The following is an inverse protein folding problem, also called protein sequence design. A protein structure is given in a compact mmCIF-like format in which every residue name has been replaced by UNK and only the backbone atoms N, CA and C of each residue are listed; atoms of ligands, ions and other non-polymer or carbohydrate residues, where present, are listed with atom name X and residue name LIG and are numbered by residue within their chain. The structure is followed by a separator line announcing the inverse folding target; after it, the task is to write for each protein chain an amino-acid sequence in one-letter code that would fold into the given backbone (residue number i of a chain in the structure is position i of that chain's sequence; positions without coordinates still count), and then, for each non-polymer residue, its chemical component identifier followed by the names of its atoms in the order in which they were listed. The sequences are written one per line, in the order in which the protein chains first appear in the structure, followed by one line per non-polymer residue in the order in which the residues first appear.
data_IF_071156894671
#
_entry.id   IF_071156894671
#
_cell.length_a   1.000
_cell.length_b   1.000
_cell.length_c   1.000
_cell.angle_alpha   90.00
_cell.angle_beta   90.00
_cell.angle_gamma   90.00
#
_symmetry.space_group_name_H-M   'P 1'
#
loop_
_entity.id
_entity.type
_entity.pdbx_description
1 polymer ?
#
# COMPACT_ATOMS: atom_id res chain seq x y z
N UNK A 1 30.10 -62.47 59.59
CA UNK A 1 29.56 -60.67 59.58
C UNK A 1 29.85 -59.77 58.29
N UNK A 2 28.73 -59.66 57.53
CA UNK A 2 28.57 -59.28 56.21
C UNK A 2 27.94 -58.33 56.15
N UNK A 3 28.21 -57.27 55.58
CA UNK A 3 27.83 -55.91 55.25
C UNK A 3 27.21 -55.48 54.40
N UNK A 4 25.73 -55.27 54.14
CA UNK A 4 24.94 -55.19 52.82
C UNK A 4 25.12 -53.56 52.50
N UNK A 5 25.76 -53.45 51.53
CA UNK A 5 25.48 -51.98 50.68
C UNK A 5 24.45 -51.99 49.66
N UNK A 6 23.36 -51.05 50.45
CA UNK A 6 22.06 -50.69 49.90
C UNK A 6 23.01 -49.89 48.59
N UNK A 7 22.78 -49.97 47.53
CA UNK A 7 23.09 -48.83 46.01
C UNK A 7 21.15 -48.20 45.66
N UNK A 8 21.39 -47.39 46.01
CA UNK A 8 20.25 -46.14 45.81
C UNK A 8 20.32 -45.70 44.48
N UNK A 9 19.51 -46.17 43.24
CA UNK A 9 19.75 -46.09 41.99
C UNK A 9 18.86 -44.44 41.79
N UNK A 10 19.43 -43.43 41.67
CA UNK A 10 18.78 -42.27 41.15
C UNK A 10 17.77 -41.96 39.65
N UNK A 11 16.64 -42.46 39.82
CA UNK A 11 16.40 -42.26 38.13
C UNK A 11 15.40 -40.74 37.79
N UNK A 12 16.87 -40.20 37.27
CA UNK A 12 16.46 -38.30 36.73
C UNK A 12 15.73 -38.78 35.65
N UNK A 13 14.35 -38.83 35.67
CA UNK A 13 13.52 -38.42 34.57
C UNK A 13 13.60 -37.06 33.92
N UNK A 14 13.98 -37.54 32.81
CA UNK A 14 14.32 -36.33 31.86
C UNK A 14 13.13 -35.61 31.06
N UNK A 15 12.12 -35.02 31.41
CA UNK A 15 11.20 -34.70 30.85
C UNK A 15 11.58 -33.86 29.88
N UNK A 16 11.25 -34.43 28.46
CA UNK A 16 11.48 -33.84 26.90
C UNK A 16 10.38 -33.22 26.77
N UNK A 17 10.12 -31.78 27.15
CA UNK A 17 9.36 -30.85 27.00
C UNK A 17 8.87 -30.78 24.96
N UNK A 18 8.94 -30.97 24.11
CA UNK A 18 8.60 -31.05 22.64
C UNK A 18 7.66 -29.64 22.19
N UNK A 19 8.36 -28.55 22.46
CA UNK A 19 8.02 -27.69 21.68
C UNK A 19 7.31 -28.03 20.52
N UNK A 20 5.67 -27.71 20.45
CA UNK A 20 5.46 -28.16 19.20
C UNK A 20 5.38 -26.46 18.56
N UNK A 21 6.15 -26.36 17.79
CA UNK A 21 6.20 -24.94 16.92
C UNK A 21 4.87 -25.46 16.36
N UNK A 22 3.92 -25.11 16.37
CA UNK A 22 2.48 -24.37 15.59
C UNK A 22 2.86 -24.41 14.26
N UNK A 23 2.14 -25.13 12.99
CA UNK A 23 2.80 -24.47 11.86
C UNK A 23 1.66 -23.46 11.42
N UNK A 24 2.04 -22.30 11.72
CA UNK A 24 1.11 -21.55 10.98
C UNK A 24 0.47 -21.82 9.42
N UNK A 25 -0.46 -22.38 9.48
CA UNK A 25 -0.77 -22.39 7.77
C UNK A 25 -0.66 -20.97 7.31
N UNK A 26 0.20 -21.44 6.68
CA UNK A 26 0.52 -19.99 5.16
C UNK A 26 -0.83 -20.26 4.63
N UNK A 27 -1.85 -19.41 4.71
CA UNK A 27 -3.01 -19.35 3.72
C UNK A 27 -2.02 -18.96 2.45
N UNK A 28 -2.68 -19.62 1.72
CA UNK A 28 -1.45 -19.83 -0.22
C UNK A 28 -2.66 -18.08 -0.76
N UNK A 29 -2.19 -16.97 -0.25
CA UNK A 29 -3.00 -16.07 -0.97
C UNK A 29 -2.20 -16.36 -2.65
N UNK A 30 -2.83 -16.04 -3.10
CA UNK A 30 -2.64 -16.13 -4.67
C UNK A 30 -2.71 -14.67 -5.25
N UNK A 31 -1.35 -14.58 -5.13
CA UNK A 31 -0.69 -12.88 -5.50
C UNK A 31 -1.29 -13.01 -7.10
N UNK A 32 -2.12 -11.24 -7.35
CA UNK A 32 -2.35 -10.94 -8.16
C UNK A 32 -1.20 -11.04 -8.90
N UNK A 33 -1.60 -10.57 -10.55
CA UNK A 33 -0.15 -10.55 -11.58
C UNK A 33 0.72 -8.88 -11.16
N UNK A 34 0.16 -8.35 -11.07
CA UNK A 34 1.48 -6.93 -10.26
C UNK A 34 1.80 -7.79 -8.95
N UNK A 35 1.58 -8.22 -8.21
CA UNK A 35 2.34 -8.37 -6.80
C UNK A 35 3.52 -9.33 -7.53
N UNK A 36 3.21 -10.41 -8.02
CA UNK A 36 3.89 -11.82 -8.87
C UNK A 36 5.00 -10.71 -9.43
N UNK A 37 5.10 -9.97 -10.44
CA UNK A 37 6.02 -8.81 -10.53
C UNK A 37 6.70 -8.13 -9.92
N UNK A 38 6.09 -7.76 -8.90
CA UNK A 38 6.94 -6.60 -7.92
C UNK A 38 7.78 -7.57 -6.91
N UNK A 39 7.26 -8.72 -6.27
CA UNK A 39 7.96 -9.40 -5.62
C UNK A 39 8.94 -10.37 -6.33
N UNK A 40 9.19 -10.19 -7.77
CA UNK A 40 9.87 -11.07 -8.95
C UNK A 40 9.60 -12.78 -8.80
N UNK A 41 8.30 -12.96 -8.67
CA UNK A 41 8.20 -14.33 -9.25
C UNK A 41 7.64 -14.73 -10.55
N UNK A 42 6.94 -13.08 -11.20
CA UNK A 42 7.61 -13.15 -12.62
C UNK A 42 8.67 -12.32 -13.04
N UNK A 43 8.97 -13.18 -13.91
CA UNK A 43 11.07 -12.37 -14.16
C UNK A 43 10.61 -10.79 -15.20
N UNK A 44 9.35 -10.76 -15.99
CA UNK A 44 9.36 -10.40 -17.02
C UNK A 44 7.73 -10.00 -17.48
N UNK A 45 7.48 -8.24 -17.20
CA UNK A 45 6.01 -7.85 -17.12
C UNK A 45 5.86 -7.65 -19.04
N UNK A 46 5.29 -9.12 -19.49
CA UNK A 46 4.89 -8.91 -20.47
C UNK A 46 3.47 -8.51 -20.64
N UNK A 47 2.91 -7.98 -20.00
CA UNK A 47 1.48 -8.00 -19.80
C UNK A 47 1.01 -6.29 -20.37
N UNK A 48 0.81 -5.79 -21.34
CA UNK A 48 0.26 -4.34 -21.93
C UNK A 48 -0.27 -3.76 -20.94
N UNK A 49 -1.35 -4.36 -20.50
CA UNK A 49 -2.70 -3.80 -19.95
C UNK A 49 -2.40 -3.22 -18.23
N UNK A 50 -2.79 -2.34 -18.04
CA UNK A 50 -2.62 -1.98 -16.46
C UNK A 50 -3.51 -2.81 -15.74
N UNK A 51 -3.45 -3.44 -14.12
CA UNK A 51 -4.18 -4.13 -13.93
C UNK A 51 -4.96 -3.64 -13.05
N UNK A 52 -6.25 -3.64 -12.94
CA UNK A 52 -6.79 -3.54 -11.68
C UNK A 52 -6.79 -3.76 -10.28
N UNK A 53 -6.65 -3.36 -9.52
CA UNK A 53 -6.19 -3.16 -7.54
C UNK A 53 -7.27 -2.77 -6.96
N UNK A 54 -6.59 -3.41 -5.50
CA UNK A 54 -7.60 -2.51 -4.63
C UNK A 54 -6.66 -2.48 -3.23
N UNK A 55 -6.11 -1.67 -2.95
CA UNK A 55 -5.59 -1.46 -1.41
C UNK A 55 -6.78 -0.78 -0.66
N UNK A 56 -7.05 -1.85 0.93
CA UNK A 56 -7.54 -1.22 1.48
C UNK A 56 -7.06 -1.91 3.26
N UNK A 57 -7.92 -1.11 4.13
CA UNK A 57 -7.47 -0.40 5.92
C UNK A 57 -8.12 -0.48 6.61
N UNK A 58 -8.57 -1.26 7.94
CA UNK A 58 -9.53 -0.64 8.95
C UNK A 58 -8.19 -0.27 9.95
N UNK A 59 -8.84 1.34 10.20
CA UNK A 59 -8.31 1.87 10.86
C UNK A 59 -8.97 2.30 12.58
N UNK A 60 -8.93 1.85 13.25
CA UNK A 60 -10.27 1.90 14.44
C UNK A 60 -11.11 1.42 13.66
N UNK A 61 -12.57 2.30 13.84
CA UNK A 61 -13.65 2.00 13.07
C UNK A 61 -13.87 2.39 11.62
N UNK A 62 -12.72 3.14 11.07
CA UNK A 62 -12.80 3.70 10.14
C UNK A 62 -12.04 2.80 8.65
N UNK A 63 -12.93 2.46 7.58
CA UNK A 63 -12.55 1.58 6.64
C UNK A 63 -12.36 2.49 5.62
N UNK A 64 -10.63 2.39 4.70
CA UNK A 64 -10.37 3.01 3.61
C UNK A 64 -10.35 2.05 2.42
N UNK A 65 -10.43 2.71 1.46
CA UNK A 65 -10.49 1.63 0.24
C UNK A 65 -9.95 2.12 -1.07
N UNK A 66 -8.81 1.72 -1.73
CA UNK A 66 -8.70 2.66 -3.38
C UNK A 66 -8.82 1.45 -4.21
N UNK A 67 -9.53 1.95 -4.92
CA UNK A 67 -9.42 1.25 -5.88
C UNK A 67 -8.58 2.02 -7.11
N UNK A 68 -7.47 1.25 -7.80
CA UNK A 68 -6.79 1.85 -9.19
C UNK A 68 -6.03 1.07 -9.84
N UNK A 69 -5.56 1.31 -11.32
CA UNK A 69 -5.20 0.41 -11.90
C UNK A 69 -3.85 0.67 -12.09
N UNK A 70 -3.12 -0.24 -12.04
CA UNK A 70 -1.33 -0.47 -11.46
C UNK A 70 -0.80 -0.58 -13.14
N UNK A 71 -0.26 0.44 -14.27
CA UNK A 71 0.87 0.46 -15.12
C UNK A 71 1.84 0.15 -14.39
N UNK A 72 2.52 -0.59 -15.59
CA UNK A 72 4.06 -1.21 -15.79
C UNK A 72 5.07 -0.39 -15.82
N UNK A 73 6.08 -0.47 -15.42
CA UNK A 73 7.44 0.57 -15.93
C UNK A 73 7.95 -0.02 -17.28
N UNK A 74 7.75 -1.35 -17.83
CA UNK A 74 8.16 -2.09 -18.95
C UNK A 74 8.98 -1.18 -19.72
N UNK A 75 10.55 -0.99 -19.42
CA UNK A 75 11.47 0.02 -19.93
C UNK A 75 10.70 1.29 -20.46
N UNK A 76 10.17 1.96 -19.86
CA UNK A 76 9.24 3.06 -20.59
C UNK A 76 10.33 4.26 -19.60
N UNK A 77 10.62 5.26 -19.90
CA UNK A 77 10.86 6.70 -19.04
C UNK A 77 9.67 7.33 -18.53
N UNK A 78 9.30 7.04 -17.07
CA UNK A 78 8.25 7.43 -16.34
C UNK A 78 8.35 9.01 -16.62
N UNK A 79 9.08 9.12 -15.38
CA UNK A 79 8.93 10.58 -14.90
C UNK A 79 9.31 11.66 -15.91
N UNK A 80 8.67 12.12 -16.43
CA UNK A 80 9.14 13.85 -17.54
C UNK A 80 8.87 12.76 -18.95
N UNK A 81 8.66 11.73 -18.92
CA UNK A 81 8.24 10.89 -20.56
C UNK A 81 6.41 10.06 -19.87
N UNK A 82 6.56 9.06 -20.28
CA UNK A 82 5.16 9.00 -19.63
C UNK A 82 4.40 9.89 -18.52
N UNK A 83 4.68 10.17 -17.45
CA UNK A 83 4.38 10.94 -16.88
C UNK A 83 4.75 12.58 -16.67
N UNK A 84 4.19 13.08 -17.30
CA UNK A 84 4.59 15.01 -17.34
C UNK A 84 4.62 15.61 -16.11
N UNK A 85 5.78 16.12 -15.71
CA UNK A 85 5.98 17.20 -14.72
C UNK A 85 4.48 18.51 -14.74
N UNK A 86 4.93 18.97 -14.02
CA UNK A 86 3.74 19.84 -12.81
C UNK A 86 2.10 19.76 -14.14
N UNK A 87 1.93 18.89 -14.20
CA UNK A 87 0.15 18.32 -14.62
C UNK A 87 -0.57 17.66 -13.96
N UNK A 88 -1.51 17.68 -13.90
CA UNK A 88 -2.55 16.78 -12.87
C UNK A 88 -2.53 15.14 -13.77
N UNK A 89 -2.11 14.56 -12.82
CA UNK A 89 -1.82 12.75 -13.57
C UNK A 89 -2.77 11.94 -12.19
N UNK A 90 -3.60 11.27 -12.98
CA UNK A 90 -4.75 10.25 -12.23
C UNK A 90 -4.08 9.30 -11.28
N UNK A 91 -2.39 9.40 -11.33
CA UNK A 91 -2.06 8.63 -10.54
C UNK A 91 -2.36 6.83 -10.64
N UNK A 92 -2.23 6.67 -11.78
CA UNK A 92 -2.73 5.34 -12.37
C UNK A 92 -2.85 5.39 -14.24
N UNK A 93 -3.96 4.63 -14.22
CA UNK A 93 -4.33 4.76 -15.18
C UNK A 93 -5.46 4.12 -15.78
N UNK A 94 -6.06 4.69 -16.88
CA UNK A 94 -7.70 4.30 -17.31
C UNK A 94 -8.47 4.91 -16.79
N UNK A 95 -8.79 4.94 -15.17
CA UNK A 95 -9.65 6.27 -14.76
C UNK A 95 -9.56 6.53 -13.27
N UNK A 96 -10.16 7.45 -13.27
CA UNK A 96 -9.56 8.20 -11.69
C UNK A 96 -9.04 6.89 -10.63
N UNK A 97 -8.52 6.95 -9.77
CA UNK A 97 -8.60 5.84 -8.91
C UNK A 97 -9.51 6.59 -7.76
N UNK A 98 -10.58 5.47 -7.14
CA UNK A 98 -11.37 6.01 -6.42
C UNK A 98 -11.17 5.46 -4.72
N UNK A 99 -10.77 6.54 -3.84
CA UNK A 99 -10.86 6.41 -3.04
C UNK A 99 -11.87 6.53 -1.76
N UNK A 100 -12.36 5.50 -0.83
CA UNK A 100 -13.75 5.49 -0.67
C UNK A 100 -12.68 6.01 1.08
N UNK A 101 -13.46 6.55 1.56
CA UNK A 101 -13.37 6.58 3.45
C UNK A 101 -14.83 6.96 4.17
N UNK A 102 -15.23 5.53 4.77
CA UNK A 102 -16.09 5.27 5.66
C UNK A 102 -16.53 6.48 6.62
N UNK A 103 -15.87 7.15 7.38
CA UNK A 103 -15.92 8.17 8.29
C UNK A 103 -15.01 9.29 8.11
N UNK A 104 -15.15 10.43 9.36
CA UNK A 104 -13.72 11.20 8.54
C UNK A 104 -12.33 11.37 9.49
N UNK A 105 -11.98 11.71 8.42
CA UNK A 105 -9.67 11.56 8.81
C UNK A 105 -9.86 12.71 9.04
N UNK A 106 -8.39 12.99 9.14
CA UNK A 106 -7.05 13.90 9.07
C UNK A 106 -6.34 13.90 8.02
N UNK A 107 -6.33 14.73 7.17
CA UNK A 107 -4.99 14.40 6.25
C UNK A 107 -3.71 15.94 6.40
N UNK A 108 -3.29 15.72 7.07
CA UNK A 108 -2.18 17.09 7.26
C UNK A 108 -3.02 18.09 7.79
N UNK A 109 -3.77 17.63 9.11
CA UNK A 109 -4.79 18.59 9.79
C UNK A 109 -5.56 18.94 9.50
N UNK A 110 -5.78 18.93 7.61
CA UNK A 110 -7.17 19.17 7.46
C UNK A 110 -8.38 17.77 7.79
N UNK A 111 -9.40 18.48 7.75
CA UNK A 111 -10.42 17.28 7.87
C UNK A 111 -11.09 16.92 6.53
N UNK A 112 -11.16 15.53 6.04
CA UNK A 112 -11.76 15.02 5.20
C UNK A 112 -12.61 14.17 5.41
N UNK A 113 -14.02 14.36 4.97
CA UNK A 113 -15.28 13.77 5.42
C UNK A 113 -15.42 12.67 4.58
N UNK A 114 -16.07 11.80 5.27
CA UNK A 114 -16.65 10.63 4.73
C UNK A 114 -17.16 10.53 3.56
N UNK A 115 -16.56 9.73 2.46
CA UNK A 115 -16.73 10.03 1.20
C UNK A 115 -16.44 9.30 0.27
N UNK A 116 -16.16 9.37 -1.36
CA UNK A 116 -15.32 8.87 -2.48
C UNK A 116 -15.24 10.16 -3.29
N UNK A 117 -13.54 9.56 -3.52
CA UNK A 117 -12.94 10.86 -4.12
C UNK A 117 -11.92 10.31 -5.30
N UNK A 118 -11.74 11.50 -6.03
CA UNK A 118 -10.64 10.40 -6.75
C UNK A 118 -9.01 11.12 -6.40
N UNK A 119 -8.27 10.35 -6.31
CA UNK A 119 -7.03 10.88 -6.06
C UNK A 119 -6.16 11.03 -7.28
N UNK A 120 -6.12 12.29 -7.03
CA UNK A 120 -4.65 12.41 -8.18
C UNK A 120 -3.68 12.78 -7.96
N UNK A 121 -2.45 13.16 -8.25
CA UNK A 121 -1.22 13.97 -8.18
C UNK A 121 -1.00 14.97 -9.28
N UNK A 122 -0.21 15.60 -9.05
CA UNK A 122 1.01 16.71 -9.75
C UNK A 122 1.98 16.15 -9.28
N UNK A 123 3.09 15.31 -9.98
CA UNK A 123 4.09 15.34 -10.08
C UNK A 123 5.34 16.95 -10.23
N UNK A 124 6.04 16.99 -9.73
CA UNK A 124 6.99 17.86 -9.94
C UNK A 124 8.53 17.09 -9.82
N UNK A 125 9.59 17.55 -9.90
CA UNK A 125 10.80 17.11 -9.96
C UNK A 125 11.45 17.07 -8.21
N UNK A 126 11.23 17.61 -7.59
CA UNK A 126 11.54 17.58 -5.93
C UNK A 126 10.15 17.47 -5.37
N UNK A 127 9.26 18.24 -5.71
CA UNK A 127 8.07 18.14 -4.83
C UNK A 127 6.78 17.56 -5.74
N UNK A 128 5.64 16.98 -5.19
CA UNK A 128 4.68 16.52 -5.79
C UNK A 128 3.03 17.32 -5.17
N UNK A 129 2.14 17.50 -5.83
CA UNK A 129 0.90 17.85 -4.79
C UNK A 129 0.39 16.44 -4.96
N UNK A 130 -0.27 16.45 -3.69
CA UNK A 130 -1.19 15.04 -3.44
C UNK A 130 -2.46 15.76 -3.94
N UNK A 131 -3.74 15.50 -4.57
CA UNK A 131 -4.96 15.90 -4.50
C UNK A 131 -6.11 14.62 -4.07
N UNK A 132 -7.44 15.29 -3.12
CA UNK A 132 -8.50 14.52 -3.27
C UNK A 132 -9.58 15.17 -4.18
N UNK A 133 -9.99 14.74 -4.85
CA UNK A 133 -11.37 15.88 -5.73
C UNK A 133 -12.75 15.32 -5.20
N UNK A 134 -13.59 15.44 -5.98
CA UNK A 134 -15.12 14.96 -5.51
C UNK A 134 -15.34 14.07 -6.92
N UNK A 135 -15.17 14.76 -8.11
CA UNK A 135 -15.37 14.30 -9.14
C UNK A 135 -14.16 12.86 -9.35
N UNK A 136 -14.56 12.02 -8.75
CA UNK A 136 -14.44 10.17 -8.60
C UNK A 136 -14.40 9.73 -10.04
N UNK A 137 -15.77 10.14 -10.92
CA UNK A 137 -16.36 9.36 -12.26
C UNK A 137 -15.78 10.10 -13.35
N UNK A 138 -14.22 9.80 -13.95
CA UNK A 138 -14.18 10.19 -15.28
C UNK A 138 -12.69 9.07 -15.29
N UNK A 139 -12.59 9.47 -17.10
CA UNK A 139 -11.50 8.89 -17.26
C UNK A 139 -10.49 9.91 -17.28
N UNK A 140 -9.29 9.42 -16.93
CA UNK A 140 -7.98 9.87 -16.30
C UNK A 140 -8.34 10.86 -15.82
N UNK A 141 -7.53 12.29 -16.27
CA UNK A 141 -8.02 13.75 -15.57
C UNK A 141 -8.25 14.36 -16.37
N UNK A 142 -9.18 13.49 -17.33
CA UNK A 142 -10.24 14.72 -18.64
C UNK A 142 -11.02 15.47 -18.02
N UNK A 143 -12.07 15.63 -17.31
CA UNK A 143 -12.74 15.97 -16.56
C UNK A 143 -12.30 16.70 -15.11
N UNK A 144 -11.16 16.98 -14.50
CA UNK A 144 -10.52 17.34 -13.44
C UNK A 144 -10.89 19.01 -13.77
N UNK A 145 -11.58 19.29 -12.62
CA UNK A 145 -11.70 20.99 -12.06
C UNK A 145 -11.10 20.55 -10.57
N UNK A 146 -9.72 21.84 -10.30
CA UNK A 146 -9.56 22.02 -9.41
C UNK A 146 -10.60 22.51 -8.64
N UNK A 147 -11.75 23.42 -8.77
CA UNK A 147 -12.65 23.50 -8.16
C UNK A 147 -13.44 22.72 -7.03
N UNK A 148 -13.68 21.05 -7.67
CA UNK A 148 -13.44 20.35 -7.13
C UNK A 148 -12.72 19.56 -6.23
N UNK A 149 -11.19 20.13 -5.62
CA UNK A 149 -10.50 20.04 -4.86
C UNK A 149 -11.04 20.10 -2.90
N UNK A 150 -11.14 18.93 -2.27
CA UNK A 150 -11.09 18.98 -1.32
C UNK A 150 -10.32 18.76 -0.12
N UNK A 151 -8.80 18.30 -0.98
CA UNK A 151 -7.82 18.23 0.23
C UNK A 151 -6.73 18.50 -1.54
N UNK A 152 -5.65 19.21 -0.89
CA UNK A 152 -4.28 19.72 -1.92
C UNK A 152 -3.09 19.56 -0.75
N UNK A 153 -2.01 18.50 -1.17
CA UNK A 153 -0.93 18.43 0.25
C UNK A 153 0.26 18.00 -0.66
N UNK A 154 1.66 18.79 -0.06
CA UNK A 154 2.47 18.74 -0.84
C UNK A 154 3.24 17.31 0.08
N UNK A 155 3.76 16.90 -1.07
CA UNK A 155 4.41 15.47 -0.68
C UNK A 155 5.77 15.29 -1.38
N UNK A 156 6.77 14.89 -0.67
CA UNK A 156 8.42 14.87 -1.22
C UNK A 156 8.64 13.46 -1.70
N UNK A 157 8.31 12.91 -2.87
CA UNK A 157 8.50 11.18 -3.36
C UNK A 157 10.35 11.60 -2.47
N UNK A 158 10.41 9.83 -1.91
CA UNK A 158 12.13 9.68 -1.82
C UNK A 158 12.50 8.48 -2.87
N UNK A 159 13.82 8.30 -3.17
CA UNK A 159 14.12 6.88 -3.79
C UNK A 159 13.62 5.96 -2.77
N UNK A 160 13.19 4.86 -3.43
CA UNK A 160 12.97 3.70 -3.02
C UNK A 160 13.67 2.36 -4.23
N UNK A 161 12.91 1.00 -3.60
CA UNK A 161 13.42 0.33 -4.18
C UNK A 161 12.76 0.07 -5.34
N UNK A 162 13.66 -0.50 -6.98
CA UNK A 162 12.29 -0.76 -8.30
C UNK A 162 11.38 -1.55 -7.78
N UNK A 163 9.99 -0.45 -8.21
CA UNK A 163 9.07 -1.25 -8.20
C UNK A 163 8.08 -1.37 -9.61
N UNK A 164 8.38 -2.53 -10.27
CA UNK A 164 8.28 -2.20 -12.32
C UNK A 164 6.38 -2.17 -11.97
N UNK A 165 5.54 -1.96 -11.41
CA UNK A 165 4.32 -2.13 -11.74
C UNK A 165 4.37 -1.38 -10.28
N UNK A 166 3.04 -0.10 -10.51
CA UNK A 166 2.33 1.21 -10.15
C UNK A 166 1.65 0.20 -8.55
N UNK A 167 2.03 0.57 -7.25
CA UNK A 167 1.13 0.05 -5.68
C UNK A 167 1.10 0.92 -5.17
N UNK A 168 -0.62 0.82 -4.72
CA UNK A 168 -0.46 1.53 -3.28
C UNK A 168 -0.95 0.73 -2.47
N UNK A 169 -0.37 0.95 -1.32
CA UNK A 169 -0.58 0.13 0.20
C UNK A 169 -1.39 1.14 1.13
N UNK A 170 -2.48 0.71 1.98
CA UNK A 170 -3.29 1.22 3.24
C UNK A 170 -2.46 0.43 4.20
N UNK A 171 -2.20 1.53 5.38
CA UNK A 171 -1.49 0.59 6.77
C UNK A 171 -1.76 1.10 7.45
N UNK A 172 -2.51 0.34 8.73
CA UNK A 172 -2.15 0.72 10.17
C UNK A 172 -1.12 1.44 10.49
N UNK A 173 -1.15 2.88 11.12
CA UNK A 173 0.25 2.60 11.60
C UNK A 173 0.27 2.49 13.61
N UNK A 174 -1.13 2.85 13.93
CA UNK A 174 -1.11 2.95 15.73
C UNK A 174 -2.84 2.75 15.15
N UNK A 175 -3.63 2.56 16.91
CA UNK A 175 -5.17 2.52 17.19
C UNK A 175 -5.83 3.90 16.40
N UNK A 176 -5.11 4.79 15.89
CA UNK A 176 -5.76 5.77 15.00
C UNK A 176 -5.31 6.49 13.89
N UNK A 177 -4.30 5.78 13.73
CA UNK A 177 -3.28 6.55 12.84
C UNK A 177 -3.13 5.14 11.49
N UNK A 178 -2.93 5.88 9.82
CA UNK A 178 -2.72 5.03 8.97
C UNK A 178 -1.99 5.47 7.89
N UNK A 179 -1.26 5.00 7.01
CA UNK A 179 -0.63 5.73 5.55
C UNK A 179 -1.21 5.63 4.69
N UNK A 180 -1.62 5.63 3.58
CA UNK A 180 -1.53 5.83 2.51
C UNK A 180 -0.15 5.53 1.80
N UNK A 181 0.69 4.39 1.26
CA UNK A 181 2.16 4.40 0.60
C UNK A 181 2.17 3.91 -1.42
N UNK A 182 2.39 5.25 -1.96
CA UNK A 182 2.58 4.85 -3.16
C UNK A 182 3.90 4.16 -3.91
N UNK A 183 4.31 3.59 -4.51
CA UNK A 183 5.59 3.09 -5.15
C UNK A 183 5.34 3.21 -6.65
N UNK A 184 5.97 3.17 -7.29
CA UNK A 184 6.30 3.09 -8.71
C UNK A 184 7.51 3.36 -9.28
N UNK A 185 7.93 2.79 -9.85
CA UNK A 185 9.60 2.85 -10.89
C UNK A 185 10.46 2.60 -9.62
N UNK A 186 11.22 3.71 -9.27
CA UNK A 186 12.53 4.38 -8.14
C UNK A 186 11.62 4.99 -7.25
N UNK A 187 10.50 5.34 -6.69
CA UNK A 187 10.01 6.61 -6.11
C UNK A 187 9.08 5.75 -5.80
N UNK A 188 8.72 6.65 -4.23
CA UNK A 188 7.99 6.59 -3.12
C UNK A 188 7.12 7.43 -2.52
N UNK A 189 6.28 7.22 -2.36
CA UNK A 189 5.96 8.67 -0.91
C UNK A 189 5.18 7.93 -0.28
N UNK A 190 4.57 8.42 0.84
CA UNK A 190 3.27 7.97 1.95
C UNK A 190 2.81 9.64 2.07
N UNK A 191 1.45 9.20 2.55
CA UNK A 191 0.53 10.46 3.01
C UNK A 191 -0.49 9.67 4.33
N UNK A 192 0.40 10.16 5.40
CA UNK A 192 -0.55 9.97 6.84
C UNK A 192 -1.37 10.59 7.13
N UNK A 193 -2.60 9.46 7.88
CA UNK A 193 -3.87 10.19 8.01
C UNK A 193 -4.56 9.55 9.32
N UNK A 194 -5.47 10.71 10.06
CA UNK A 194 -5.76 10.08 11.45
C UNK A 194 -7.38 10.01 11.50
N UNK A 195 -7.84 8.95 12.03
CA UNK A 195 -9.55 8.28 12.28
C UNK A 195 -9.89 9.51 13.12
N UNK A 196 -10.75 10.50 12.81
CA UNK A 196 -11.62 10.70 14.24
C UNK A 196 -12.58 10.43 15.11
#
# INVERSE_FOLDING_TARGET
MVMNKLIFALFISCFMQVLAFGQTSSKNVKLNYADSINSGLIKEDLKKASTPRVASVKVGKTQLTLNYYAPGVRGRVIWGGLVPFDQVWVTGAHSANKFQISSDIKINGQVVKAGIYGLFTIPGKEKWTFILNTNHEQHLSDDYDQKDDVLRVDITPTKSEATPRLTFELRETSRKEGELVFKWESLSFSVPFTTI
#
